data_IF_409778029914
#
_entry.id   IF_409778029914
#
_cell.length_a   1.000
_cell.length_b   1.000
_cell.length_c   1.000
_cell.angle_alpha   90.00
_cell.angle_beta   90.00
_cell.angle_gamma   90.00
#
_symmetry.space_group_name_H-M   'P 1'
#
loop_
_entity.id
_entity.type
_entity.pdbx_description
1 polymer ?
#
# COMPACT_ATOMS: atom_id res chain seq x y z
N UNK A 1 2.52 12.12 -20.61
CA UNK A 1 1.62 12.49 -19.63
C UNK A 1 1.94 13.13 -18.37
N UNK A 2 0.87 13.98 -17.61
CA UNK A 2 1.43 14.82 -16.62
C UNK A 2 0.87 14.38 -15.66
N UNK A 3 0.64 13.58 -14.58
CA UNK A 3 0.29 12.87 -13.46
C UNK A 3 0.06 13.74 -12.60
N UNK A 4 -1.42 14.10 -12.32
CA UNK A 4 -1.98 14.67 -11.08
C UNK A 4 -1.14 14.43 -9.88
N UNK A 5 -0.82 14.76 -8.53
CA UNK A 5 -0.73 14.67 -6.75
C UNK A 5 -1.82 13.14 -6.51
N UNK A 6 -2.99 13.50 -7.46
CA UNK A 6 -3.93 12.00 -7.04
C UNK A 6 -3.98 11.26 -7.55
N UNK A 7 -2.72 11.19 -9.35
CA UNK A 7 -2.36 9.52 -9.86
C UNK A 7 -1.10 9.40 -9.01
N UNK A 8 -0.07 10.21 -8.75
CA UNK A 8 0.46 9.79 -7.46
C UNK A 8 -0.20 9.08 -6.24
N UNK A 9 -1.01 9.60 -5.72
CA UNK A 9 -1.42 8.98 -4.56
C UNK A 9 -2.01 7.40 -4.96
N UNK A 10 -2.82 7.06 -5.89
CA UNK A 10 -3.47 6.34 -6.50
C UNK A 10 -2.56 5.00 -6.72
N UNK A 11 -1.09 5.41 -7.57
CA UNK A 11 -0.06 4.17 -8.06
C UNK A 11 0.66 4.21 -6.99
N UNK A 12 0.93 4.88 -6.02
CA UNK A 12 1.40 4.72 -4.24
C UNK A 12 0.42 3.69 -3.54
N UNK A 13 -0.52 3.75 -3.53
CA UNK A 13 -1.41 3.07 -2.91
C UNK A 13 -1.56 0.99 -3.36
N UNK A 14 -1.78 1.37 -5.00
CA UNK A 14 -1.50 0.25 -6.21
C UNK A 14 -0.52 -0.70 -5.39
N UNK A 15 0.81 0.05 -5.48
CA UNK A 15 1.98 -0.52 -5.44
C UNK A 15 2.40 -1.03 -3.77
N UNK A 16 1.51 -0.85 -2.95
CA UNK A 16 2.11 -0.81 -1.69
C UNK A 16 0.96 -2.46 -1.26
N UNK A 17 0.01 -2.28 -2.01
CA UNK A 17 -1.33 -3.25 -2.45
C UNK A 17 -0.29 -4.66 -2.94
N UNK A 18 0.40 -4.60 -4.09
CA UNK A 18 1.23 -5.09 -4.67
C UNK A 18 2.19 -5.75 -4.36
N UNK A 19 3.20 -5.31 -3.47
CA UNK A 19 4.05 -5.27 -2.38
C UNK A 19 3.32 -6.59 -0.82
N UNK A 20 2.26 -6.04 -0.82
CA UNK A 20 1.20 -6.64 0.27
C UNK A 20 1.02 -8.36 -0.06
N UNK A 21 0.78 -8.40 -1.19
CA UNK A 21 0.40 -9.39 -1.95
C UNK A 21 1.63 -10.41 -2.39
N UNK A 22 2.73 -9.39 -2.24
CA UNK A 22 3.78 -10.63 -2.92
C UNK A 22 4.13 -10.86 -1.64
N UNK A 23 4.42 -10.61 -0.44
CA UNK A 23 4.37 -10.66 0.89
C UNK A 23 3.78 -11.99 1.21
N UNK A 24 2.84 -12.22 0.97
CA UNK A 24 1.46 -12.96 0.89
C UNK A 24 2.10 -14.58 0.25
N UNK A 25 2.40 -13.92 -1.00
CA UNK A 25 2.84 -15.56 -1.86
C UNK A 25 3.87 -15.46 -1.17
N UNK A 26 4.70 -15.13 -0.82
CA UNK A 26 6.41 -15.49 -0.53
C UNK A 26 6.13 -16.06 0.97
N UNK A 27 4.69 -16.10 1.70
CA UNK A 27 4.87 -17.23 2.77
C UNK A 27 5.13 -16.28 3.89
N UNK A 28 5.32 -14.95 4.07
CA UNK A 28 6.00 -14.39 5.06
C UNK A 28 3.96 -14.24 6.44
N UNK A 29 4.61 -14.64 7.32
CA UNK A 29 4.07 -14.80 8.28
C UNK A 29 3.16 -13.88 8.75
N UNK A 30 1.81 -13.40 9.40
CA UNK A 30 0.84 -12.22 8.81
C UNK A 30 1.27 -11.50 10.72
N UNK A 31 1.94 -12.50 11.37
CA UNK A 31 2.27 -11.97 12.72
C UNK A 31 3.94 -11.65 12.65
N UNK A 32 4.37 -11.37 11.93
CA UNK A 32 5.56 -10.80 11.28
C UNK A 32 5.66 -9.22 11.57
N UNK A 33 6.90 -8.83 11.79
CA UNK A 33 6.86 -7.64 11.70
C UNK A 33 6.97 -6.68 10.67
N UNK A 34 7.36 -7.36 9.60
CA UNK A 34 7.53 -6.99 8.00
C UNK A 34 6.04 -6.66 7.58
N UNK A 35 5.42 -8.54 7.68
CA UNK A 35 3.68 -7.99 7.23
C UNK A 35 3.48 -7.06 8.22
N UNK A 36 3.24 -6.81 9.19
CA UNK A 36 2.49 -5.45 9.85
C UNK A 36 2.57 -4.56 9.87
N UNK A 37 3.82 -4.32 9.20
CA UNK A 37 4.29 -2.85 9.15
C UNK A 37 4.12 -2.59 7.53
N UNK A 38 4.08 -3.34 6.32
CA UNK A 38 3.38 -3.17 5.37
C UNK A 38 1.83 -3.06 5.49
N UNK A 39 1.37 -3.84 6.29
CA UNK A 39 -0.32 -3.02 6.42
C UNK A 39 -0.90 -2.03 6.99
N UNK A 40 0.03 -1.83 8.00
CA UNK A 40 -0.07 -0.11 8.41
C UNK A 40 -0.14 0.63 7.46
N UNK A 41 1.17 0.07 6.28
CA UNK A 41 1.98 1.45 5.38
C UNK A 41 0.60 1.25 4.23
N UNK A 42 0.31 0.11 3.83
CA UNK A 42 -0.67 0.48 2.95
C UNK A 42 -2.24 0.63 3.07
N UNK A 43 -2.90 0.64 4.63
CA UNK A 43 -3.86 1.11 5.11
C UNK A 43 -3.42 2.74 5.61
N UNK A 44 -2.53 3.17 5.70
CA UNK A 44 -2.52 4.61 5.96
C UNK A 44 -2.70 5.42 4.54
N UNK A 45 -1.87 4.83 3.51
CA UNK A 45 -1.93 5.39 2.09
C UNK A 45 -3.26 5.19 1.58
N UNK A 46 -4.68 3.96 1.85
CA UNK A 46 -5.86 4.19 1.60
C UNK A 46 -6.33 5.20 2.01
N UNK A 47 -6.07 5.67 3.43
CA UNK A 47 -6.88 6.87 4.15
C UNK A 47 -6.48 7.88 3.91
N UNK A 48 -5.22 8.14 3.29
CA UNK A 48 -4.39 8.95 2.84
C UNK A 48 -5.18 9.52 1.50
N UNK A 49 -5.63 8.68 0.55
CA UNK A 49 -6.26 8.77 -0.94
C UNK A 49 -7.92 8.96 -0.56
N UNK A 50 -8.44 8.10 0.21
CA UNK A 50 -9.55 8.47 0.65
C UNK A 50 -10.22 10.22 1.26
N UNK A 51 -9.14 10.55 1.95
CA UNK A 51 -9.58 11.89 2.29
C UNK A 51 -9.10 13.24 1.97
N UNK A 52 -8.19 12.64 0.23
CA UNK A 52 -7.93 13.77 -0.53
C UNK A 52 -8.87 13.51 -1.79
N UNK A 53 -9.67 13.08 -1.14
CA UNK A 53 -11.03 12.72 -2.67
C UNK A 53 -12.25 13.56 -2.20
#
# INVERSE_FOLDING_TARGET
MKYSQMDHKKMWVEKLESDLSELESLGYSKDSKMYKSAVKRTDKARNELNNSR
#
